data_IF_346659930299
#
_entry.id   IF_346659930299
#
_cell.length_a   1.000
_cell.length_b   1.000
_cell.length_c   1.000
_cell.angle_alpha   90.00
_cell.angle_beta   90.00
_cell.angle_gamma   90.00
#
_symmetry.space_group_name_H-M   'P 1'
#
loop_
_entity.id
_entity.type
_entity.pdbx_description
1 polymer ?
#
# COMPACT_ATOMS: atom_id res chain seq x y z
N UNK A 1 -12.83 -40.45 -18.46
CA UNK A 1 -11.20 -40.00 -17.99
C UNK A 1 -11.54 -39.07 -16.82
N UNK A 2 -11.24 -39.87 -15.45
CA UNK A 2 -11.32 -38.82 -14.66
C UNK A 2 -10.16 -37.58 -14.15
N UNK A 3 -10.90 -36.50 -13.61
CA UNK A 3 -10.04 -35.81 -13.09
C UNK A 3 -9.94 -35.82 -11.15
N UNK A 4 -8.59 -35.73 -11.20
CA UNK A 4 -8.46 -35.97 -9.72
C UNK A 4 -7.64 -34.57 -9.64
N UNK A 5 -8.36 -34.43 -8.19
CA UNK A 5 -8.45 -32.79 -7.29
C UNK A 5 -6.62 -32.33 -7.00
N UNK A 6 -6.25 -31.45 -6.88
CA UNK A 6 -4.76 -31.41 -6.29
C UNK A 6 -5.25 -30.59 -5.24
N UNK A 7 -5.43 -31.35 -4.16
CA UNK A 7 -4.99 -30.67 -2.68
C UNK A 7 -3.53 -30.57 -2.47
N UNK A 8 -3.71 -29.71 -1.33
CA UNK A 8 -2.22 -29.10 -0.70
C UNK A 8 -1.78 -29.64 0.77
N UNK A 9 -0.80 -30.44 0.33
CA UNK A 9 -0.42 -31.53 1.48
C UNK A 9 0.27 -31.08 2.55
N UNK A 10 -0.63 -30.71 3.66
CA UNK A 10 0.37 -30.29 4.65
C UNK A 10 1.03 -31.50 5.05
N UNK A 11 2.51 -31.60 5.13
CA UNK A 11 3.77 -32.94 5.40
C UNK A 11 3.62 -32.25 6.85
N UNK A 12 3.26 -33.44 7.82
CA UNK A 12 3.89 -33.60 9.18
C UNK A 12 4.97 -34.55 8.96
N UNK A 13 5.96 -34.01 9.49
CA UNK A 13 7.43 -35.24 9.48
C UNK A 13 6.97 -35.10 10.99
N UNK A 14 6.39 -36.67 10.91
CA UNK A 14 6.88 -38.16 11.67
C UNK A 14 8.11 -38.50 11.55
N UNK A 15 9.43 -38.37 11.69
CA UNK A 15 10.32 -39.03 11.93
C UNK A 15 10.87 -39.39 13.52
N UNK A 16 10.32 -40.49 13.27
CA UNK A 16 10.58 -41.77 14.39
C UNK A 16 11.55 -42.43 13.60
N UNK A 17 13.03 -42.71 13.48
CA UNK A 17 13.74 -43.99 13.67
C UNK A 17 15.71 -43.44 13.90
N UNK A 18 15.76 -44.27 14.86
CA UNK A 18 16.66 -44.67 15.64
C UNK A 18 17.98 -44.60 14.74
N UNK A 19 18.80 -44.36 15.54
CA UNK A 19 20.36 -43.89 15.78
C UNK A 19 20.92 -45.65 15.47
N UNK A 20 21.79 -45.52 14.90
CA UNK A 20 23.57 -46.24 15.78
C UNK A 20 24.45 -46.20 14.02
N UNK A 21 25.23 -45.39 14.75
CA UNK A 21 26.97 -45.87 14.82
C UNK A 21 27.55 -46.45 13.05
N UNK A 22 29.22 -45.97 13.53
CA UNK A 22 30.08 -45.53 14.43
C UNK A 22 30.95 -45.19 13.78
N UNK A 23 32.24 -43.88 14.78
CA UNK A 23 33.50 -43.86 14.74
C UNK A 23 34.19 -43.00 13.37
N UNK A 24 34.52 -42.21 13.43
CA UNK A 24 35.69 -41.82 13.94
C UNK A 24 36.40 -40.24 14.25
N UNK A 25 36.29 -39.65 16.04
CA UNK A 25 37.20 -39.65 16.62
C UNK A 25 38.60 -38.10 16.05
N UNK A 26 38.82 -36.97 16.40
CA UNK A 26 39.23 -36.54 17.36
C UNK A 26 39.57 -35.06 17.98
N UNK A 27 38.78 -34.71 18.84
CA UNK A 27 40.00 -33.90 19.94
C UNK A 27 40.28 -32.63 19.30
N UNK A 28 39.98 -31.01 19.98
CA UNK A 28 39.83 -30.62 21.51
C UNK A 28 39.75 -29.57 21.47
N UNK A 29 39.23 -28.93 22.73
CA UNK A 29 39.04 -28.14 23.72
C UNK A 29 38.12 -26.79 23.20
N UNK A 30 36.55 -26.58 23.06
CA UNK A 30 36.19 -25.49 23.61
C UNK A 30 35.02 -25.93 24.92
N UNK A 31 35.32 -25.60 26.08
CA UNK A 31 34.29 -25.76 26.80
C UNK A 31 32.78 -24.89 26.19
N UNK A 32 31.37 -25.21 26.40
CA UNK A 32 30.05 -24.65 25.69
C UNK A 32 29.90 -24.48 27.01
N UNK A 33 29.51 -22.49 27.29
CA UNK A 33 28.79 -22.20 27.81
C UNK A 33 27.43 -22.55 27.86
N UNK A 34 26.89 -23.28 29.07
CA UNK A 34 25.65 -23.28 29.44
C UNK A 34 24.78 -22.50 28.72
N UNK A 35 23.80 -22.94 27.93
CA UNK A 35 22.73 -22.32 26.96
C UNK A 35 21.53 -22.49 27.98
N UNK A 36 21.19 -21.43 28.91
CA UNK A 36 20.04 -21.51 29.60
C UNK A 36 19.02 -21.26 28.65
N UNK A 37 18.03 -22.00 28.26
CA UNK A 37 16.81 -21.68 27.50
C UNK A 37 16.06 -20.34 28.05
N UNK A 38 16.29 -19.32 27.74
CA UNK A 38 15.58 -18.32 27.76
C UNK A 38 14.30 -18.42 28.18
N UNK A 39 14.03 -18.94 29.63
CA UNK A 39 12.27 -18.52 29.73
C UNK A 39 11.74 -17.21 29.42
N UNK A 40 10.61 -17.12 28.69
CA UNK A 40 9.57 -16.28 28.46
C UNK A 40 10.38 -14.63 28.40
N UNK A 41 10.93 -13.54 28.17
CA UNK A 41 10.61 -12.32 28.32
C UNK A 41 9.09 -11.99 28.01
N UNK A 42 9.00 -12.17 28.92
CA UNK A 42 7.52 -11.30 29.79
C UNK A 42 8.45 -10.25 30.14
N UNK A 43 7.76 -8.68 29.22
CA UNK A 43 7.83 -7.49 29.37
C UNK A 43 7.15 -6.68 30.83
N UNK A 44 7.48 -7.23 31.78
CA UNK A 44 6.75 -6.42 33.06
C UNK A 44 6.72 -5.06 33.16
N UNK A 45 5.04 -4.57 32.33
CA UNK A 45 5.13 -3.02 32.58
C UNK A 45 4.67 -2.67 34.03
N UNK A 46 5.67 -2.49 35.42
CA UNK A 46 5.52 -1.75 36.42
C UNK A 46 5.72 -0.86 36.08
N UNK A 47 4.30 0.19 35.75
CA UNK A 47 4.33 1.65 36.16
C UNK A 47 3.05 1.88 36.88
N UNK A 48 3.36 1.85 38.00
CA UNK A 48 2.11 2.20 38.88
C UNK A 48 0.81 2.78 38.62
N UNK A 49 -0.14 2.36 38.17
CA UNK A 49 -1.70 2.55 37.22
C UNK A 49 -2.44 3.22 38.94
N UNK A 50 -1.85 4.27 39.79
CA UNK A 50 -2.80 5.11 41.00
C UNK A 50 -2.89 6.50 40.98
N UNK A 51 -2.32 6.71 39.94
CA UNK A 51 -2.25 8.20 39.92
C UNK A 51 -3.58 8.74 38.36
N UNK A 52 -3.93 8.18 37.67
CA UNK A 52 -4.07 8.58 36.53
C UNK A 52 -5.77 8.97 37.14
N UNK A 53 -6.49 8.31 37.58
CA UNK A 53 -7.67 7.99 37.71
C UNK A 53 -8.51 9.49 38.36
N UNK A 54 -7.75 10.68 39.05
CA UNK A 54 -8.64 12.03 39.24
C UNK A 54 -8.36 12.97 38.42
N UNK A 55 -7.85 13.07 37.13
CA UNK A 55 -7.90 13.39 36.14
C UNK A 55 -8.29 13.62 34.70
N UNK A 56 -8.86 12.34 34.47
CA UNK A 56 -9.73 12.07 33.64
C UNK A 56 -11.03 12.51 33.30
N UNK A 57 -11.68 12.98 34.64
CA UNK A 57 -12.97 13.19 34.52
C UNK A 57 -13.20 14.69 33.83
N UNK A 58 -12.58 15.73 33.93
CA UNK A 58 -12.17 17.10 33.36
C UNK A 58 -12.39 17.32 31.92
N UNK A 59 -11.56 16.32 30.99
CA UNK A 59 -11.31 16.25 29.22
C UNK A 59 -12.79 15.67 28.92
N UNK A 60 -13.71 15.11 29.13
CA UNK A 60 -14.69 14.48 28.42
C UNK A 60 -15.26 15.47 27.45
N UNK A 61 -15.17 16.77 26.72
CA UNK A 61 -15.97 17.41 25.81
C UNK A 61 -14.89 18.30 25.61
N UNK A 62 -13.95 17.49 24.54
CA UNK A 62 -13.91 18.02 23.04
C UNK A 62 -12.93 17.38 22.05
N UNK A 63 -13.70 17.30 20.75
CA UNK A 63 -12.57 16.61 19.94
C UNK A 63 -13.04 14.99 19.03
N UNK A 64 -14.28 14.84 18.33
CA UNK A 64 -13.44 13.59 17.54
C UNK A 64 -12.64 12.48 17.63
N UNK A 65 -12.53 11.70 18.69
CA UNK A 65 -11.39 10.65 18.24
C UNK A 65 -11.54 9.88 17.29
N UNK A 66 -10.68 10.12 15.73
CA UNK A 66 -10.74 8.95 15.35
C UNK A 66 -9.97 7.65 16.14
N UNK A 67 -10.57 6.60 15.40
CA UNK A 67 -9.63 5.36 16.06
C UNK A 67 -8.67 5.09 16.46
N UNK A 68 -8.27 5.43 17.33
CA UNK A 68 -7.03 5.68 18.28
C UNK A 68 -5.86 4.53 17.79
N UNK A 69 -4.62 4.78 16.94
CA UNK A 69 -3.96 3.97 16.71
C UNK A 69 -2.97 2.97 17.56
N UNK A 70 -3.36 1.67 17.30
CA UNK A 70 -2.36 1.08 18.03
C UNK A 70 -1.18 1.08 19.01
N UNK A 71 -0.74 1.17 19.98
CA UNK A 71 0.28 2.14 21.00
C UNK A 71 1.78 1.81 19.72
N UNK A 72 1.84 0.73 18.63
CA UNK A 72 2.83 0.33 17.96
C UNK A 72 2.36 0.98 16.54
N UNK A 73 1.74 1.73 15.82
CA UNK A 73 1.51 2.57 14.61
C UNK A 73 1.67 3.81 15.55
N UNK A 74 1.51 4.19 16.66
CA UNK A 74 1.73 5.94 16.88
C UNK A 74 3.67 5.69 17.02
N UNK A 75 3.53 4.33 18.00
CA UNK A 75 5.38 4.60 18.06
C UNK A 75 6.04 4.76 16.97
N UNK A 76 5.56 3.76 15.66
CA UNK A 76 6.09 3.77 14.23
C UNK A 76 5.98 5.26 13.54
N UNK A 77 5.21 5.60 13.80
CA UNK A 77 4.39 7.16 13.29
C UNK A 77 5.38 8.13 13.70
N UNK A 78 5.63 7.81 14.93
CA UNK A 78 6.33 9.41 16.18
C UNK A 78 8.22 9.18 15.32
N UNK A 79 8.20 7.74 15.51
CA UNK A 79 9.93 7.21 14.73
C UNK A 79 9.96 7.64 13.04
N UNK A 80 9.16 7.54 12.51
CA UNK A 80 9.00 8.11 11.35
C UNK A 80 8.94 9.78 11.15
N UNK A 81 8.18 10.36 12.29
CA UNK A 81 8.26 12.24 12.42
C UNK A 81 10.00 12.49 12.82
N UNK A 82 10.32 11.56 13.74
CA UNK A 82 11.91 11.65 14.42
C UNK A 82 12.83 11.67 13.08
N UNK A 83 12.42 11.01 12.05
CA UNK A 83 13.66 11.15 11.18
C UNK A 83 13.43 11.57 9.81
N UNK A 84 12.27 12.15 9.53
CA UNK A 84 12.02 13.75 8.39
C UNK A 84 13.36 14.37 7.97
N UNK A 85 14.02 14.97 9.08
CA UNK A 85 15.14 15.55 8.76
C UNK A 85 16.04 15.15 8.43
N UNK A 86 16.47 14.18 8.40
CA UNK A 86 17.30 13.05 7.99
C UNK A 86 16.92 12.46 6.22
N UNK A 87 15.46 12.34 6.43
CA UNK A 87 14.96 12.61 4.68
C UNK A 87 15.06 13.37 3.83
N UNK A 88 14.88 14.82 4.44
CA UNK A 88 15.10 16.03 4.00
C UNK A 88 16.39 15.93 3.06
N UNK A 89 17.53 16.16 4.49
CA UNK A 89 19.04 16.33 4.26
C UNK A 89 19.28 14.96 2.96
N UNK A 90 18.99 13.91 3.12
CA UNK A 90 19.06 12.48 2.07
C UNK A 90 18.45 12.83 0.81
N UNK A 91 17.37 13.77 0.90
CA UNK A 91 16.92 14.01 -0.83
C UNK A 91 17.22 15.08 -1.25
N UNK A 92 17.64 16.30 -0.27
CA UNK A 92 18.37 17.01 -0.88
C UNK A 92 19.69 17.04 -1.62
N UNK A 93 20.68 15.77 -1.01
CA UNK A 93 21.59 15.59 -1.54
C UNK A 93 21.26 14.48 -2.95
N UNK A 94 20.69 13.67 -3.04
CA UNK A 94 20.18 13.42 -4.31
C UNK A 94 19.23 14.19 -4.97
N UNK A 95 18.51 15.20 -4.96
CA UNK A 95 18.57 16.52 -5.61
C UNK A 95 19.01 17.14 -5.91
N UNK A 96 20.39 16.88 -5.71
CA UNK A 96 21.92 18.15 -6.29
C UNK A 96 22.28 16.76 -7.27
N UNK A 97 21.93 15.86 -6.85
CA UNK A 97 23.24 14.90 -7.57
C UNK A 97 22.32 14.67 -8.86
N UNK A 98 20.86 14.39 -9.25
CA UNK A 98 19.85 14.47 -10.44
C UNK A 98 19.94 15.22 -10.80
N UNK A 99 19.96 16.65 -10.46
CA UNK A 99 20.27 18.26 -11.23
C UNK A 99 21.46 17.94 -12.21
N UNK A 100 22.45 17.45 -11.61
CA UNK A 100 24.08 16.98 -12.39
C UNK A 100 23.75 16.39 -13.31
N UNK A 101 23.06 15.41 -13.00
CA UNK A 101 22.61 14.46 -13.97
C UNK A 101 22.02 14.63 -15.05
N UNK A 102 20.82 15.19 -14.53
CA UNK A 102 19.90 16.02 -15.94
C UNK A 102 20.84 16.77 -16.97
N UNK A 103 21.54 17.98 -16.30
CA UNK A 103 22.27 18.76 -17.34
C UNK A 103 23.53 18.06 -18.24
N UNK A 104 23.77 16.51 -17.45
CA UNK A 104 24.81 16.07 -17.78
C UNK A 104 24.49 15.04 -19.23
N UNK A 105 22.89 15.05 -19.35
CA UNK A 105 22.52 14.03 -20.25
C UNK A 105 21.52 15.19 -21.56
N UNK A 106 21.24 15.80 -21.05
CA UNK A 106 20.76 16.99 -21.86
C UNK A 106 22.36 17.28 -22.70
N UNK A 107 23.37 17.69 -22.36
CA UNK A 107 24.45 17.70 -22.92
C UNK A 107 24.70 16.85 -24.14
N UNK A 108 24.10 15.55 -23.64
CA UNK A 108 24.19 14.28 -24.59
C UNK A 108 23.05 14.49 -25.78
N UNK A 109 22.58 15.46 -25.51
CA UNK A 109 20.93 15.33 -26.39
C UNK A 109 19.88 15.05 -25.88
N UNK A 110 19.92 14.47 -24.99
CA UNK A 110 18.59 13.95 -24.02
C UNK A 110 17.72 15.15 -23.55
N UNK A 111 16.14 15.10 -23.84
CA UNK A 111 15.41 16.13 -23.49
C UNK A 111 14.88 15.61 -22.31
N UNK A 112 15.33 15.70 -21.00
CA UNK A 112 14.86 15.49 -19.85
C UNK A 112 14.74 16.87 -19.08
N UNK A 113 13.98 16.70 -17.79
CA UNK A 113 13.93 17.56 -17.27
C UNK A 113 13.46 17.52 -15.56
N UNK A 114 13.71 18.54 -14.67
CA UNK A 114 13.00 18.32 -13.18
C UNK A 114 12.76 19.13 -12.98
N UNK A 115 11.43 18.95 -12.54
CA UNK A 115 10.31 20.35 -11.21
C UNK A 115 10.79 19.95 -10.11
N UNK A 116 12.05 20.90 -9.91
CA UNK A 116 13.01 21.45 -8.89
C UNK A 116 11.43 21.86 -7.99
N UNK A 117 10.76 22.86 -7.54
CA UNK A 117 9.97 23.01 -6.99
C UNK A 117 8.88 21.82 -6.74
N UNK A 118 8.01 21.23 -7.09
CA UNK A 118 7.48 20.14 -7.13
C UNK A 118 8.20 19.26 -6.21
N UNK A 119 9.26 18.66 -6.55
CA UNK A 119 10.58 18.12 -6.13
C UNK A 119 10.79 18.41 -4.80
N UNK A 120 11.47 19.61 -4.52
CA UNK A 120 11.14 20.19 -2.77
C UNK A 120 9.90 20.63 -2.29
N UNK A 121 8.95 20.21 -3.03
CA UNK A 121 7.71 20.59 -1.86
C UNK A 121 7.24 19.42 -1.58
N UNK A 122 7.00 18.51 -2.53
CA UNK A 122 6.69 16.69 -2.30
C UNK A 122 7.47 15.44 -2.04
N UNK A 123 9.47 16.26 -1.90
CA UNK A 123 10.55 15.40 -1.86
C UNK A 123 10.41 13.79 -0.51
N UNK A 124 9.36 14.62 0.56
CA UNK A 124 9.62 13.38 1.86
C UNK A 124 8.44 13.46 1.59
N UNK A 125 7.65 11.79 2.16
CA UNK A 125 6.14 11.20 2.18
C UNK A 125 5.89 12.27 3.48
N UNK A 126 4.45 12.90 3.56
CA UNK A 126 3.72 12.94 4.73
C UNK A 126 3.55 11.95 5.73
N UNK A 127 3.27 12.14 7.06
CA UNK A 127 3.20 11.44 7.93
C UNK A 127 1.94 10.68 7.29
N UNK A 128 0.74 11.14 7.57
CA UNK A 128 -0.31 10.71 7.20
C UNK A 128 -0.40 9.99 5.96
N UNK A 129 0.23 9.66 5.23
CA UNK A 129 0.52 8.94 3.76
C UNK A 129 1.26 7.93 4.07
N UNK A 130 2.57 8.31 4.56
CA UNK A 130 3.24 7.33 5.67
C UNK A 130 2.46 5.93 6.24
N UNK A 131 1.66 6.58 7.52
CA UNK A 131 1.18 5.70 8.20
C UNK A 131 0.14 4.96 7.79
N UNK A 132 -0.67 5.70 6.37
CA UNK A 132 -1.81 4.87 5.64
C UNK A 132 -1.29 4.05 4.84
N UNK A 133 0.23 3.61 4.36
CA UNK A 133 -0.14 3.04 3.28
C UNK A 133 1.04 1.76 4.25
N UNK A 134 1.82 2.29 5.58
CA UNK A 134 1.93 0.64 6.14
C UNK A 134 1.23 0.05 6.94
N UNK A 135 0.16 0.77 7.57
CA UNK A 135 -1.37 0.28 7.39
C UNK A 135 -1.81 -0.92 6.33
N UNK A 136 -1.49 -0.52 5.18
CA UNK A 136 -2.17 -0.85 4.07
C UNK A 136 -1.28 -2.57 3.62
N UNK A 137 0.38 -2.04 3.55
CA UNK A 137 1.23 -3.25 3.29
C UNK A 137 1.34 -4.02 4.35
N UNK A 138 1.30 -3.75 6.05
CA UNK A 138 1.97 -4.55 7.04
C UNK A 138 3.46 -4.16 6.83
N UNK A 139 3.78 -3.88 5.96
CA UNK A 139 5.24 -3.01 6.18
C UNK A 139 5.37 -1.84 5.74
N UNK A 140 6.94 -1.34 6.39
CA UNK A 140 7.34 -0.12 6.48
C UNK A 140 7.64 0.65 4.43
N UNK A 141 6.95 1.48 4.54
CA UNK A 141 6.86 2.13 2.95
C UNK A 141 8.21 2.76 2.77
N UNK A 142 8.79 2.23 1.43
CA UNK A 142 9.94 2.24 1.37
C UNK A 142 10.46 3.17 0.32
N UNK A 143 9.16 3.95 -0.20
CA UNK A 143 8.67 5.32 -0.69
C UNK A 143 9.08 6.70 -0.24
N UNK A 144 9.99 6.87 0.90
CA UNK A 144 9.99 8.01 1.64
C UNK A 144 10.24 9.41 1.25
N UNK A 145 11.35 8.82 0.56
CA UNK A 145 11.68 10.13 -0.98
C UNK A 145 11.50 9.65 -1.88
N UNK A 146 11.13 10.81 -2.90
CA UNK A 146 10.84 10.28 -4.19
C UNK A 146 10.97 11.63 -4.79
N UNK A 147 11.59 11.39 -6.22
CA UNK A 147 11.48 12.51 -7.02
C UNK A 147 10.55 11.80 -8.13
N UNK A 148 10.14 12.56 -9.45
CA UNK A 148 9.51 12.61 -10.22
C UNK A 148 10.45 13.44 -11.92
N UNK A 149 10.98 12.79 -12.70
CA UNK A 149 11.82 13.48 -13.55
C UNK A 149 10.72 12.87 -14.64
N UNK A 150 11.46 14.15 -16.13
CA UNK A 150 10.61 14.23 -16.99
C UNK A 150 11.40 14.08 -18.29
N UNK A 151 10.70 13.40 -19.13
CA UNK A 151 11.55 12.76 -20.40
C UNK A 151 10.67 13.11 -21.67
N UNK A 152 10.86 13.86 -22.41
CA UNK A 152 10.28 13.85 -24.13
C UNK A 152 10.50 12.54 -24.81
N UNK A 153 10.58 11.76 -24.13
CA UNK A 153 11.30 10.19 -25.08
C UNK A 153 11.47 9.15 -23.89
N UNK A 154 10.59 8.43 -23.25
CA UNK A 154 10.51 7.58 -22.07
C UNK A 154 10.86 6.19 -23.05
N UNK A 155 10.54 6.15 -24.52
CA UNK A 155 10.79 4.63 -24.61
C UNK A 155 12.18 4.89 -25.39
N UNK A 156 13.03 6.09 -24.79
CA UNK A 156 14.61 5.98 -25.46
C UNK A 156 15.34 4.74 -24.02
N UNK A 157 15.67 3.82 -24.86
CA UNK A 157 16.18 2.51 -23.73
C UNK A 157 17.50 3.03 -23.75
N UNK A 158 18.57 3.55 -24.36
CA UNK A 158 19.32 4.02 -24.62
C UNK A 158 19.72 5.23 -23.74
N UNK A 159 18.76 6.46 -23.43
CA UNK A 159 18.46 7.26 -21.97
C UNK A 159 18.56 6.25 -20.79
N UNK A 160 17.84 5.75 -20.59
CA UNK A 160 17.39 4.64 -19.71
C UNK A 160 19.10 4.23 -19.27
N UNK A 161 19.63 3.38 -20.29
CA UNK A 161 21.00 3.12 -19.32
C UNK A 161 21.73 3.78 -19.19
N UNK A 162 21.96 4.93 -19.83
CA UNK A 162 22.92 6.38 -19.53
C UNK A 162 23.04 7.24 -18.24
N UNK A 163 21.39 7.37 -17.93
CA UNK A 163 20.86 7.94 -16.53
C UNK A 163 21.27 6.41 -15.35
N UNK A 164 20.95 5.40 -15.67
CA UNK A 164 21.94 4.44 -14.82
C UNK A 164 23.26 4.37 -14.31
N UNK A 165 24.15 4.44 -15.47
CA UNK A 165 25.29 4.64 -16.01
C UNK A 165 25.68 5.81 -15.09
N UNK A 166 25.36 6.93 -15.05
CA UNK A 166 25.39 8.56 -14.18
C UNK A 166 24.93 8.53 -13.01
N UNK A 167 24.10 7.87 -12.72
CA UNK A 167 24.06 6.94 -11.15
C UNK A 167 24.73 6.25 -10.30
N UNK A 168 25.55 5.61 -10.84
CA UNK A 168 25.97 4.43 -10.53
C UNK A 168 27.47 5.63 -10.82
N UNK A 169 28.01 6.71 -11.75
CA UNK A 169 29.34 7.27 -11.47
C UNK A 169 29.45 8.01 -10.02
N UNK A 170 28.38 8.58 -9.46
CA UNK A 170 27.97 9.21 -8.55
C UNK A 170 27.81 8.61 -7.04
N UNK A 171 27.62 7.33 -7.39
CA UNK A 171 27.78 6.54 -5.98
C UNK A 171 25.93 6.16 -5.58
N UNK A 172 25.09 6.48 -6.75
CA UNK A 172 24.22 5.76 -6.40
C UNK A 172 23.97 4.57 -7.25
N UNK A 173 23.49 3.61 -6.71
CA UNK A 173 22.79 2.16 -7.23
C UNK A 173 21.85 1.56 -7.12
N UNK A 174 21.20 0.89 -8.31
CA UNK A 174 19.77 0.21 -8.05
C UNK A 174 19.77 -0.26 -6.71
N UNK A 175 18.71 -0.29 -5.97
CA UNK A 175 18.35 -1.28 -4.90
C UNK A 175 17.89 -2.14 -4.85
N UNK A 176 18.65 -3.11 -4.53
CA UNK A 176 18.66 -4.99 -5.13
C UNK A 176 17.52 -5.39 -4.15
N UNK A 177 16.38 -5.17 -4.16
CA UNK A 177 15.54 -5.87 -3.36
C UNK A 177 15.24 -7.61 -2.92
N UNK A 178 15.03 -8.33 -2.21
CA UNK A 178 14.91 -9.55 -2.19
C UNK A 178 13.46 -10.33 -2.80
N UNK A 179 13.75 -10.62 -3.35
CA UNK A 179 12.67 -11.75 -4.27
C UNK A 179 12.53 -12.62 -3.92
N UNK A 180 13.58 -13.56 -3.49
CA UNK A 180 13.30 -15.25 -2.58
C UNK A 180 13.92 -15.19 -1.70
N UNK A 181 13.23 -15.80 -0.29
CA UNK A 181 13.27 -15.47 0.95
C UNK A 181 13.08 -16.99 1.35
N UNK A 182 14.09 -17.67 2.07
CA UNK A 182 13.28 -19.05 2.71
C UNK A 182 13.77 -18.48 4.35
N UNK A 183 12.63 -18.60 4.67
CA UNK A 183 12.84 -18.24 6.50
C UNK A 183 13.28 -16.41 6.80
N UNK A 184 14.50 -16.42 6.98
CA UNK A 184 15.06 -14.87 7.40
C UNK A 184 16.37 -14.96 6.53
N UNK A 185 16.76 -15.71 5.31
CA UNK A 185 17.84 -16.05 4.79
C UNK A 185 16.94 -15.45 3.17
N UNK A 186 17.67 -14.33 2.36
CA UNK A 186 17.89 -14.14 1.35
C UNK A 186 18.58 -14.72 0.44
N UNK A 187 17.78 -15.73 -0.63
CA UNK A 187 17.93 -16.28 -1.45
C UNK A 187 18.78 -16.26 -3.06
N UNK A 188 17.89 -15.23 -3.51
CA UNK A 188 18.20 -14.06 -4.59
C UNK A 188 17.80 -12.60 -4.40
N UNK A 189 18.39 -11.95 -5.19
CA UNK A 189 17.79 -10.40 -4.93
C UNK A 189 17.72 -9.77 -6.60
N UNK A 190 16.67 -9.29 -6.89
CA UNK A 190 16.28 -8.31 -8.01
C UNK A 190 16.60 -6.84 -8.03
N UNK A 191 16.84 -6.11 -9.21
CA UNK A 191 16.62 -4.68 -9.36
C UNK A 191 15.30 -4.41 -8.93
N UNK A 192 15.23 -3.30 -7.98
CA UNK A 192 13.99 -2.61 -7.45
C UNK A 192 13.57 -1.52 -8.51
N UNK A 193 13.82 -1.96 -9.66
CA UNK A 193 13.00 -1.47 -11.27
C UNK A 193 12.21 -2.40 -12.09
N UNK A 194 11.29 -1.21 -12.74
CA UNK A 194 10.36 -1.54 -13.76
C UNK A 194 10.28 0.01 -14.78
N UNK A 195 9.67 -0.69 -15.89
CA UNK A 195 9.20 0.06 -16.74
C UNK A 195 7.99 -0.10 -17.63
N UNK A 196 7.45 0.48 -16.77
CA UNK A 196 5.46 0.55 -17.26
C UNK A 196 5.30 1.07 -18.38
N UNK A 197 5.58 0.81 -19.29
CA UNK A 197 5.58 2.37 -20.59
C UNK A 197 4.67 0.78 -21.24
N UNK A 198 3.53 1.11 -22.43
CA UNK A 198 2.90 0.26 -23.31
C UNK A 198 3.53 0.24 -25.13
N UNK A 199 3.76 -0.80 -25.29
CA UNK A 199 4.40 -1.23 -26.37
C UNK A 199 5.56 -1.12 -26.36
N UNK A 200 6.50 -1.19 -25.91
CA UNK A 200 8.08 -0.86 -26.08
C UNK A 200 8.71 -1.76 -26.96
N UNK A 201 9.23 -1.04 -27.67
CA UNK A 201 10.04 -1.78 -29.07
C UNK A 201 11.14 -2.77 -28.62
N UNK A 202 11.25 -3.81 -29.56
CA UNK A 202 12.19 -5.02 -29.02
C UNK A 202 13.66 -4.73 -29.68
N UNK A 203 13.38 -3.93 -30.67
CA UNK A 203 14.98 -3.11 -31.18
C UNK A 203 16.01 -2.20 -30.19
N UNK A 204 15.09 -1.63 -29.41
CA UNK A 204 15.59 -0.65 -28.11
C UNK A 204 15.98 -1.81 -26.84
N UNK A 205 15.22 -2.62 -26.41
CA UNK A 205 15.55 -3.53 -25.30
C UNK A 205 16.81 -3.65 -25.52
N UNK A 206 17.48 -4.33 -26.36
CA UNK A 206 19.08 -4.24 -26.50
C UNK A 206 20.12 -3.60 -25.83
N UNK A 207 19.78 -1.96 -25.78
CA UNK A 207 20.28 -0.99 -25.12
C UNK A 207 19.97 -0.96 -23.79
N UNK A 208 19.55 -1.71 -23.38
CA UNK A 208 19.14 -2.07 -21.47
C UNK A 208 20.57 -2.81 -21.48
N UNK A 209 21.16 -2.63 -19.93
CA UNK A 209 22.14 -3.82 -19.19
C UNK A 209 20.92 -4.98 -19.41
N UNK A 210 21.76 -6.79 -19.73
CA UNK A 210 20.94 -7.74 -19.68
C UNK A 210 20.01 -8.00 -18.58
N UNK A 211 20.45 -7.76 -17.19
CA UNK A 211 20.21 -8.21 -16.05
C UNK A 211 18.76 -7.38 -15.87
N UNK A 212 18.77 -6.33 -16.67
CA UNK A 212 17.43 -5.13 -16.49
C UNK A 212 16.48 -5.36 -17.55
N UNK A 213 16.61 -6.02 -18.54
CA UNK A 213 15.81 -6.39 -19.66
C UNK A 213 14.56 -7.28 -19.45
N UNK A 214 14.42 -7.79 -18.37
CA UNK A 214 13.29 -8.32 -17.78
C UNK A 214 12.45 -7.93 -16.93
N UNK A 215 12.49 -6.59 -16.79
CA UNK A 215 12.07 -5.02 -15.94
C UNK A 215 11.08 -4.72 -16.75
N UNK A 216 10.99 -4.88 -17.80
CA UNK A 216 9.60 -4.17 -18.63
C UNK A 216 8.53 -5.23 -18.44
N UNK A 217 7.35 -4.39 -17.60
CA UNK A 217 6.73 -5.33 -17.50
C UNK A 217 5.11 -3.89 -18.32
N UNK A 218 4.02 -4.04 -18.07
CA UNK A 218 2.45 -3.81 -18.73
C UNK A 218 2.31 -2.16 -18.18
N UNK A 219 1.60 -1.56 -18.36
CA UNK A 219 1.19 -0.59 -18.57
C UNK A 219 0.16 -0.48 -17.10
N UNK A 220 -0.43 0.57 -16.05
CA UNK A 220 -1.31 0.36 -15.72
C UNK A 220 -2.52 0.06 -15.87
N UNK A 221 -3.62 -0.38 -14.69
CA UNK A 221 -4.95 -0.05 -15.60
C UNK A 221 -5.78 0.89 -15.91
N UNK A 222 -5.43 2.03 -15.50
CA UNK A 222 -5.75 2.97 -15.71
C UNK A 222 -5.40 4.26 -17.03
N UNK A 223 -4.15 3.36 -17.39
CA UNK A 223 -3.32 3.89 -18.52
C UNK A 223 -2.07 4.86 -18.22
N UNK A 224 -1.85 4.72 -16.83
CA UNK A 224 -0.65 5.52 -15.87
C UNK A 224 0.17 4.73 -16.77
N UNK A 225 1.93 5.16 -17.41
CA UNK A 225 2.88 5.06 -18.01
C UNK A 225 4.05 5.59 -17.02
N UNK A 226 5.18 4.73 -16.91
CA UNK A 226 6.30 5.67 -16.44
C UNK A 226 7.57 4.41 -15.98
N UNK A 227 8.86 4.85 -15.58
CA UNK A 227 9.95 4.11 -15.49
C UNK A 227 9.92 4.61 -14.28
N UNK A 228 10.18 3.26 -13.45
CA UNK A 228 10.40 3.92 -11.85
C UNK A 228 11.39 3.17 -11.76
N UNK A 229 11.98 3.64 -10.54
CA UNK A 229 13.77 2.75 -9.55
C UNK A 229 13.87 3.45 -8.61
N UNK A 230 14.19 2.55 -7.92
CA UNK A 230 14.69 2.67 -6.37
C UNK A 230 16.75 3.12 -5.77
N UNK A 231 16.56 4.13 -5.82
CA UNK A 231 18.46 3.79 -5.92
C UNK A 231 18.85 4.16 -4.38
N UNK A 232 20.18 3.75 -4.18
CA UNK A 232 20.48 3.53 -2.60
C UNK A 232 21.94 4.63 -2.79
N UNK A 233 22.47 5.26 -1.62
CA UNK A 233 23.58 6.49 -1.90
C UNK A 233 24.27 4.47 -1.59
N UNK A 234 25.54 4.19 -2.03
CA UNK A 234 26.96 3.48 -1.93
C UNK A 234 27.84 3.93 -1.09
N UNK A 235 27.50 5.05 -0.45
CA UNK A 235 28.48 5.94 0.41
C UNK A 235 28.01 5.63 1.47
N UNK A 236 26.73 5.57 1.63
CA UNK A 236 25.96 5.16 2.93
C UNK A 236 26.06 3.89 3.69
N UNK A 237 27.23 3.70 4.10
CA UNK A 237 27.41 2.84 5.21
C UNK A 237 26.62 2.55 6.34
N UNK A 238 25.78 3.05 6.70
CA UNK A 238 24.09 2.46 7.26
C UNK A 238 23.52 0.93 7.05
N UNK A 239 23.45 0.37 8.01
CA UNK A 239 22.47 -1.01 7.97
C UNK A 239 20.75 -0.52 7.81
N UNK A 240 20.59 -0.22 7.51
CA UNK A 240 19.06 0.65 7.40
C UNK A 240 19.11 2.03 6.01
N UNK A 241 19.83 1.45 4.62
CA UNK A 241 19.88 1.98 3.56
C UNK A 241 18.53 2.50 3.33
N UNK A 242 17.89 3.66 3.56
CA UNK A 242 16.96 4.24 2.91
C UNK A 242 16.83 4.45 1.45
N UNK A 243 15.98 3.48 0.83
CA UNK A 243 16.37 3.92 -0.59
C UNK A 243 15.09 5.38 -1.12
N UNK A 244 15.35 5.81 -2.58
CA UNK A 244 14.79 7.03 -2.66
C UNK A 244 14.30 6.27 -3.67
N UNK A 245 13.02 6.74 -4.28
CA UNK A 245 12.39 6.26 -5.52
C UNK A 245 12.23 7.89 -6.35
N UNK A 246 12.79 7.27 -7.92
CA UNK A 246 12.69 7.99 -9.05
C UNK A 246 11.36 7.39 -9.62
N UNK A 247 10.68 8.15 -10.55
CA UNK A 247 9.61 8.10 -11.18
C UNK A 247 10.04 8.80 -12.73
N UNK A 248 10.09 8.61 -13.99
CA UNK A 248 10.18 9.02 -15.32
C UNK A 248 8.99 9.11 -15.74
N UNK A 249 8.43 10.25 -16.09
CA UNK A 249 7.31 10.20 -17.00
C UNK A 249 7.32 10.87 -17.86
N UNK A 250 6.72 11.14 -18.83
CA UNK A 250 6.85 12.32 -20.23
C UNK A 250 7.01 13.49 -20.01
N UNK A 251 5.84 14.12 -19.12
CA UNK A 251 6.06 15.49 -19.30
C UNK A 251 5.00 16.30 -18.12
N UNK A 252 4.56 17.53 -17.53
CA UNK A 252 4.00 17.89 -16.56
C UNK A 252 2.21 18.34 -16.81
N UNK A 253 1.96 17.42 -18.56
CA UNK A 253 0.89 17.62 -18.43
C UNK A 253 0.15 15.96 -18.13
N UNK A 254 1.12 15.17 -18.04
CA UNK A 254 1.09 13.69 -17.72
C UNK A 254 1.31 13.50 -16.17
N UNK A 255 2.27 14.33 -15.61
CA UNK A 255 2.29 14.49 -14.20
C UNK A 255 1.05 14.59 -13.07
N UNK A 256 1.00 16.23 -14.29
CA UNK A 256 -0.47 16.56 -13.36
C UNK A 256 -1.44 15.65 -13.66
N UNK A 257 -1.70 15.30 -15.10
CA UNK A 257 -2.93 14.08 -14.88
C UNK A 257 -2.92 12.76 -13.91
N UNK A 258 -1.48 12.31 -13.50
CA UNK A 258 -1.65 11.37 -12.12
C UNK A 258 -1.69 12.28 -10.65
N UNK A 259 -1.57 13.52 -10.68
CA UNK A 259 -2.14 14.22 -9.33
C UNK A 259 -3.55 14.72 -9.63
N UNK A 260 -4.73 14.47 -10.74
CA UNK A 260 -5.70 14.92 -10.71
C UNK A 260 -6.27 12.98 -10.31
N UNK A 261 -5.65 12.25 -10.98
CA UNK A 261 -6.49 10.79 -10.94
C UNK A 261 -6.37 10.12 -9.46
N UNK A 262 -4.73 10.69 -8.58
CA UNK A 262 -4.93 10.26 -7.31
C UNK A 262 -5.69 10.96 -6.41
N UNK A 263 -6.34 12.47 -6.70
CA UNK A 263 -7.30 12.91 -5.95
C UNK A 263 -8.68 12.58 -6.34
N UNK A 264 -9.31 12.55 -7.16
CA UNK A 264 -10.45 12.52 -8.10
C UNK A 264 -10.64 10.95 -8.08
N UNK A 265 -10.01 10.02 -8.56
CA UNK A 265 -10.64 8.54 -8.76
C UNK A 265 -10.03 7.66 -7.93
N UNK A 266 -8.43 8.35 -7.39
CA UNK A 266 -7.78 6.66 -6.91
C UNK A 266 -8.26 7.11 -5.04
N UNK A 267 -8.56 8.07 -4.55
CA UNK A 267 -9.17 8.16 -3.18
C UNK A 267 -9.89 7.34 -2.83
N UNK A 268 -11.17 7.33 -3.97
CA UNK A 268 -12.73 6.91 -3.75
C UNK A 268 -11.57 5.37 -3.92
N UNK A 269 -11.39 5.23 -5.38
CA UNK A 269 -11.35 3.55 -5.53
C UNK A 269 -10.57 3.00 -4.07
N UNK A 270 -9.27 3.44 -3.60
CA UNK A 270 -9.00 2.93 -2.27
C UNK A 270 -9.68 3.03 -1.58
N UNK A 271 -10.50 4.20 -0.58
CA UNK A 271 -11.05 4.35 0.44
C UNK A 271 -12.11 3.14 0.28
N UNK A 272 -12.96 2.94 -0.65
CA UNK A 272 -13.95 1.81 -1.26
C UNK A 272 -13.18 0.27 -0.84
N UNK A 273 -12.03 -0.01 -1.27
CA UNK A 273 -11.41 -1.58 -1.48
C UNK A 273 -11.04 -1.64 -0.28
N UNK A 274 -9.82 -0.74 0.19
CA UNK A 274 -8.70 -0.82 0.93
C UNK A 274 -9.20 -0.52 2.39
N UNK A 275 -10.30 0.18 2.80
CA UNK A 275 -10.75 1.35 3.83
C UNK A 275 -12.22 0.22 4.76
N UNK A 276 -12.77 0.19 3.60
CA UNK A 276 -14.15 -0.53 3.99
C UNK A 276 -13.82 -2.29 4.70
N UNK A 277 -14.69 -2.44 5.89
CA UNK A 277 -14.14 -3.74 6.36
C UNK A 277 -14.68 -4.76 5.84
N UNK A 278 -16.11 -4.40 5.19
CA UNK A 278 -17.12 -4.94 4.60
C UNK A 278 -16.63 -5.71 3.30
N UNK A 279 -15.88 -4.81 2.55
CA UNK A 279 -15.02 -5.10 0.90
C UNK A 279 -14.33 -6.27 1.49
N UNK A 280 -13.42 -5.71 2.43
CA UNK A 280 -12.56 -7.12 2.33
C UNK A 280 -12.99 -8.74 2.84
N UNK A 281 -14.17 -8.90 3.48
CA UNK A 281 -15.41 -10.14 3.48
C UNK A 281 -15.36 -10.83 2.14
N UNK A 282 -14.54 -11.97 2.31
CA UNK A 282 -14.41 -13.04 1.08
C UNK A 282 -16.30 -13.62 0.83
N UNK A 283 -16.63 -13.14 -0.06
CA UNK A 283 -17.98 -13.58 -0.37
C UNK A 283 -18.20 -13.87 -1.86
N UNK A 284 -18.83 -15.00 -1.89
CA UNK A 284 -19.26 -15.81 -3.35
C UNK A 284 -20.73 -15.68 -3.73
N UNK A 285 -21.86 -15.54 -2.83
CA UNK A 285 -23.60 -15.73 -3.05
C UNK A 285 -23.64 -14.15 -3.60
N UNK A 286 -24.14 -13.86 -4.75
CA UNK A 286 -24.42 -12.81 -5.56
C UNK A 286 -25.62 -12.01 -4.42
N UNK A 287 -26.34 -12.77 -3.30
CA UNK A 287 -27.24 -12.23 -2.97
C UNK A 287 -27.17 -11.57 -1.77
N UNK A 288 -25.61 -11.71 -0.96
CA UNK A 288 -25.06 -11.42 0.06
C UNK A 288 -24.77 -9.65 0.29
N UNK A 289 -25.03 -9.39 1.04
CA UNK A 289 -24.44 -7.88 1.23
C UNK A 289 -23.30 -7.23 0.45
N UNK A 290 -22.23 -7.95 0.91
CA UNK A 290 -20.70 -7.82 0.83
C UNK A 290 -20.23 -8.12 -0.61
N UNK A 291 -20.77 -9.31 -1.20
CA UNK A 291 -20.98 -9.57 -2.75
C UNK A 291 -21.48 -8.27 -3.85
N UNK A 292 -22.30 -7.88 -2.97
CA UNK A 292 -23.12 -6.48 -3.67
C UNK A 292 -22.33 -5.38 -3.64
N UNK A 293 -21.64 -5.01 -2.37
CA UNK A 293 -21.02 -3.95 -2.18
C UNK A 293 -19.54 -4.04 -2.95
N UNK A 294 -19.34 -4.93 -3.07
CA UNK A 294 -17.65 -5.46 -4.10
C UNK A 294 -18.47 -4.86 -5.61
N UNK A 295 -19.22 -5.85 -5.98
CA UNK A 295 -19.66 -5.61 -7.28
C UNK A 295 -20.10 -3.88 -7.48
N UNK A 296 -20.93 -3.11 -7.24
CA UNK A 296 -20.93 -1.67 -6.64
C UNK A 296 -19.08 -1.11 -6.75
N UNK A 297 -18.49 -1.72 -6.16
CA UNK A 297 -17.24 -0.76 -6.16
C UNK A 297 -16.55 -1.11 -7.13
N UNK A 298 -16.61 -2.10 -8.05
CA UNK A 298 -15.96 -2.27 -9.01
C UNK A 298 -17.10 -1.37 -10.20
N UNK A 299 -18.13 -1.51 -10.61
CA UNK A 299 -18.84 -0.57 -11.32
C UNK A 299 -18.24 1.17 -11.30
N UNK A 300 -18.57 1.39 -10.05
CA UNK A 300 -17.84 2.93 -9.66
C UNK A 300 -16.34 2.76 -9.82
N UNK A 301 -15.72 1.88 -9.54
CA UNK A 301 -13.74 2.19 -10.34
C UNK A 301 -13.88 2.04 -11.70
N UNK A 302 -14.67 1.27 -12.42
CA UNK A 302 -14.37 1.16 -13.72
C UNK A 302 -15.06 1.87 -14.41
N UNK A 303 -16.06 3.16 -14.27
CA UNK A 303 -16.31 4.19 -14.51
C UNK A 303 -15.62 5.40 -14.54
N UNK A 304 -15.21 5.85 -13.69
CA UNK A 304 -13.91 6.59 -12.81
C UNK A 304 -12.89 6.33 -13.75
N UNK A 305 -12.19 5.17 -14.12
CA UNK A 305 -11.36 4.68 -14.45
C UNK A 305 -11.41 5.39 -16.31
N UNK A 306 -12.39 4.64 -16.45
CA UNK A 306 -13.06 4.89 -18.22
C UNK A 306 -13.22 6.44 -18.61
N UNK A 307 -13.68 6.89 -17.60
CA UNK A 307 -14.31 8.26 -17.97
C UNK A 307 -13.39 9.43 -17.67
N UNK A 308 -12.73 9.09 -16.35
CA UNK A 308 -11.25 10.35 -16.43
C UNK A 308 -10.28 9.76 -16.16
N UNK A 309 -9.77 8.79 -15.72
CA UNK A 309 -8.27 8.20 -15.54
C UNK A 309 -7.56 8.13 -17.17
N UNK A 310 -8.50 7.37 -17.75
CA UNK A 310 -7.52 7.26 -18.96
C UNK A 310 -7.64 8.34 -20.02
N UNK A 311 -8.68 8.89 -20.44
CA UNK A 311 -8.92 10.55 -20.92
C UNK A 311 -7.72 11.55 -20.50
N UNK A 312 -7.13 11.33 -18.90
CA UNK A 312 -6.46 12.29 -18.50
C UNK A 312 -4.95 11.79 -19.01
N UNK A 313 -4.80 10.86 -18.82
CA UNK A 313 -3.32 9.80 -19.23
C UNK A 313 -2.97 10.10 -21.05
N UNK A 314 -4.37 9.45 -21.56
CA UNK A 314 -3.53 9.92 -22.65
C UNK A 314 -3.83 11.16 -23.38
N UNK A 315 -4.53 12.43 -22.69
CA UNK A 315 -4.12 13.85 -23.48
C UNK A 315 -3.23 14.40 -22.76
N UNK A 316 -2.85 14.24 -21.68
CA UNK A 316 -1.39 14.54 -21.07
C UNK A 316 -0.13 13.68 -21.39
N UNK A 317 -0.41 12.66 -22.31
CA UNK A 317 0.76 12.16 -23.32
C UNK A 317 0.49 12.54 -25.02
N UNK A 318 -0.43 12.65 -25.35
CA UNK A 318 -0.71 13.47 -26.45
C UNK A 318 -0.11 14.89 -26.80
N UNK A 319 -0.28 15.95 -25.57
CA UNK A 319 0.34 16.89 -25.34
C UNK A 319 2.19 16.46 -24.84
N UNK A 320 2.62 16.16 -24.23
CA UNK A 320 3.72 15.64 -23.39
C UNK A 320 4.71 15.17 -24.87
N UNK A 321 4.33 14.15 -25.34
CA UNK A 321 4.94 12.80 -26.14
C UNK A 321 4.84 12.80 -27.84
N UNK A 322 3.32 13.18 -28.40
CA UNK A 322 2.83 13.63 -29.21
C UNK A 322 2.97 14.87 -29.86
N UNK A 323 3.11 15.84 -29.27
CA UNK A 323 3.19 17.26 -28.77
C UNK A 323 1.81 17.51 -29.99
N UNK A 324 0.78 16.89 -29.46
CA UNK A 324 -0.68 17.25 -30.20
C UNK A 324 -1.73 17.88 -28.59
N UNK A 325 -2.80 18.53 -29.51
CA UNK A 325 -3.83 18.98 -29.00
C UNK A 325 -4.49 18.16 -28.11
N UNK A 326 -4.79 17.92 -26.91
CA UNK A 326 -5.78 16.84 -26.45
C UNK A 326 -7.29 16.93 -27.24
N UNK A 327 -7.72 15.44 -27.59
CA UNK A 327 -8.85 15.35 -28.35
C UNK A 327 -9.79 14.18 -27.66
N UNK A 328 -9.71 14.37 -26.46
CA UNK A 328 -10.54 12.98 -25.81
C UNK A 328 -11.34 13.87 -24.43
N UNK A 329 -12.56 13.89 -24.35
CA UNK A 329 -13.16 14.86 -23.71
C UNK A 329 -12.51 14.14 -22.18
N UNK A 330 -12.48 14.75 -20.76
CA UNK A 330 -12.33 14.10 -19.58
C UNK A 330 -13.50 14.73 -18.94
N UNK A 331 -14.52 13.56 -19.21
CA UNK A 331 -15.87 13.96 -18.16
C UNK A 331 -16.70 12.75 -17.84
N UNK A 332 -17.70 12.95 -16.96
CA UNK A 332 -18.89 12.50 -16.48
C UNK A 332 -19.71 13.09 -17.15
N UNK A 333 -20.59 12.02 -17.98
CA UNK A 333 -21.89 13.16 -18.50
C UNK A 333 -23.17 12.58 -17.29
N UNK A 334 -24.09 13.18 -17.40
CA UNK A 334 -25.04 13.09 -16.15
C UNK A 334 -25.67 11.98 -15.67
N UNK A 335 -25.87 10.86 -16.78
CA UNK A 335 -26.31 9.77 -16.07
C UNK A 335 -25.65 8.93 -15.66
N UNK A 336 -23.94 8.95 -15.75
CA UNK A 336 -22.66 8.61 -14.84
C UNK A 336 -23.00 9.10 -13.50
N UNK A 337 -23.05 10.27 -13.17
CA UNK A 337 -23.01 10.85 -12.66
C UNK A 337 -24.55 10.15 -11.09
N UNK A 338 -25.19 9.92 -12.01
CA UNK A 338 -26.42 9.32 -11.21
C UNK A 338 -26.23 8.03 -10.62
N UNK A 339 -25.81 7.03 -11.41
CA UNK A 339 -25.21 6.24 -11.46
C UNK A 339 -24.31 6.06 -10.37
N UNK A 340 -23.42 6.59 -10.24
CA UNK A 340 -22.35 6.07 -9.01
C UNK A 340 -23.33 6.66 -7.51
N UNK A 341 -23.85 7.91 -8.05
CA UNK A 341 -24.70 8.11 -6.41
C UNK A 341 -25.53 7.16 -6.16
N UNK A 342 -25.92 6.37 -6.69
CA UNK A 342 -27.39 5.37 -6.89
C UNK A 342 -26.42 4.22 -5.88
N UNK A 343 -25.10 3.97 -6.79
CA UNK A 343 -24.62 2.72 -6.34
C UNK A 343 -23.66 2.98 -4.98
N UNK A 344 -23.00 3.70 -4.66
CA UNK A 344 -23.08 4.89 -3.31
C UNK A 344 -23.45 4.42 -2.14
N UNK A 345 -24.95 5.02 -2.23
CA UNK A 345 -26.16 5.04 -2.01
C UNK A 345 -26.58 3.44 -1.54
N UNK A 346 -26.72 2.57 -2.70
CA UNK A 346 -26.47 0.91 -2.67
C UNK A 346 -25.61 0.39 -1.48
N UNK A 347 -24.24 0.71 -1.48
CA UNK A 347 -23.29 0.58 -0.76
C UNK A 347 -23.21 0.67 0.81
N UNK A 348 -23.80 2.07 0.82
CA UNK A 348 -24.56 2.77 2.36
C UNK A 348 -25.55 1.83 2.79
N UNK A 349 -27.05 1.34 2.18
CA UNK A 349 -27.59 0.59 2.87
C UNK A 349 -27.42 -0.75 2.87
N UNK A 350 -26.32 -1.23 2.43
CA UNK A 350 -25.92 -2.45 2.64
C UNK A 350 -24.80 -2.80 3.81
N UNK A 351 -24.50 -1.70 4.09
CA UNK A 351 -23.62 -1.74 5.30
C UNK A 351 -24.19 -1.63 6.90
N UNK A 352 -25.78 -1.63 6.76
CA UNK A 352 -26.61 -1.47 7.92
C UNK A 352 -27.64 -2.74 7.73
N UNK A 353 -27.54 -3.87 7.02
CA UNK A 353 -27.70 -4.87 6.47
C UNK A 353 -26.73 -5.67 6.83
N UNK A 354 -25.69 -5.95 6.71
CA UNK A 354 -25.00 -6.67 6.66
C UNK A 354 -24.23 -6.94 8.45
N UNK A 355 -24.35 -5.58 9.09
CA UNK A 355 -23.39 -5.34 10.38
C UNK A 355 -25.14 -5.68 11.35
N UNK A 356 -26.22 -5.63 10.59
CA UNK A 356 -27.51 -6.60 11.73
C UNK A 356 -26.97 -7.91 11.80
N UNK A 357 -26.96 -8.73 10.49
CA UNK A 357 -26.69 -10.00 10.71
C UNK A 357 -25.21 -10.62 11.15
N UNK A 358 -24.36 -9.66 11.36
CA UNK A 358 -22.92 -9.78 12.16
C UNK A 358 -23.62 -9.65 13.63
N UNK A 359 -23.99 -8.91 13.61
CA UNK A 359 -24.10 -8.27 15.80
C UNK A 359 -25.05 -9.48 16.10
N UNK A 360 -26.11 -9.98 15.02
CA UNK A 360 -26.88 -11.48 15.80
C UNK A 360 -26.00 -12.84 15.91
N UNK A 361 -25.08 -12.66 14.80
CA UNK A 361 -24.00 -13.53 14.72
C UNK A 361 -23.17 -13.60 16.13
N UNK A 362 -22.60 -12.63 16.28
CA UNK A 362 -21.25 -12.19 17.28
C UNK A 362 -22.25 -12.39 18.72
N UNK A 363 -23.70 -11.89 18.49
CA UNK A 363 -24.56 -12.22 20.38
C UNK A 363 -24.57 -14.20 20.32
N UNK A 364 -24.40 -14.90 19.51
CA UNK A 364 -24.60 -16.60 19.70
C UNK A 364 -23.45 -17.03 20.51
N UNK A 365 -23.47 -17.48 21.10
CA UNK A 365 -23.02 -18.27 22.59
C UNK A 365 -22.43 -19.34 21.52
N UNK A 366 -22.58 -20.01 20.07
CA UNK A 366 -22.10 -21.08 19.74
C UNK A 366 -20.47 -19.87 18.70
N UNK A 367 -20.83 -18.70 18.62
CA UNK A 367 -19.80 -17.77 17.89
C UNK A 367 -18.51 -17.39 18.67
N UNK A 368 -19.42 -17.01 19.89
CA UNK A 368 -18.21 -16.48 21.34
C UNK A 368 -17.18 -17.97 21.47
N UNK A 369 -17.85 -19.19 21.89
CA UNK A 369 -16.96 -20.79 21.69
C UNK A 369 -16.04 -20.57 21.18
N UNK A 370 -16.47 -20.53 19.75
CA UNK A 370 -16.08 -20.30 18.57
C UNK A 370 -14.43 -19.68 18.61
N UNK A 371 -14.87 -18.20 18.96
CA UNK A 371 -13.54 -17.46 18.91
C UNK A 371 -12.36 -17.95 20.40
N UNK A 372 -13.19 -18.33 21.61
CA UNK A 372 -12.61 -18.37 22.56
C UNK A 372 -11.78 -19.60 22.28
N UNK A 373 -12.14 -20.79 22.02
CA UNK A 373 -11.16 -22.02 21.15
C UNK A 373 -10.01 -21.61 20.00
N UNK A 374 -9.96 -20.82 20.01
CA UNK A 374 -9.13 -20.05 18.83
C UNK A 374 -7.82 -19.33 19.26
N UNK A 375 -7.92 -19.10 20.66
CA UNK A 375 -6.90 -18.31 21.29
C UNK A 375 -5.89 -19.13 22.02
N UNK A 376 -5.00 -18.26 22.12
CA UNK A 376 -3.54 -19.14 22.78
C UNK A 376 -3.70 -19.64 24.10
N UNK A 377 -4.36 -18.64 24.57
CA UNK A 377 -4.63 -18.99 26.18
C UNK A 377 -5.57 -20.09 26.49
N UNK A 378 -6.71 -20.22 25.07
CA UNK A 378 -7.26 -21.30 25.34
C UNK A 378 -6.53 -22.50 25.06
N UNK A 379 -5.94 -22.84 24.15
CA UNK A 379 -5.01 -24.22 23.24
C UNK A 379 -3.70 -24.21 24.59
N UNK A 380 -3.22 -22.96 25.51
CA UNK A 380 -2.62 -23.96 26.69
C UNK A 380 -3.55 -24.35 27.53
N UNK A 381 -4.32 -23.94 27.92
CA UNK A 381 -5.10 -24.62 29.35
C UNK A 381 -5.26 -26.31 29.28
N UNK A 382 -5.35 -26.61 30.31
CA UNK A 382 -5.36 -28.35 30.57
C UNK A 382 -7.06 -28.82 30.60
N UNK A 383 -7.37 -28.01 31.26
CA UNK A 383 -8.89 -28.43 31.43
C UNK A 383 -10.13 -27.99 30.38
N UNK A 384 -9.41 -27.44 29.64
CA UNK A 384 -10.23 -27.00 28.21
C UNK A 384 -11.78 -26.68 28.83
N UNK A 385 -11.99 -26.37 30.07
CA UNK A 385 -13.39 -25.81 29.73
C UNK A 385 -13.90 -24.72 30.26
N UNK A 386 -14.88 -24.29 29.20
CA UNK A 386 -15.19 -22.98 29.08
C UNK A 386 -16.33 -22.39 29.76
N UNK A 387 -16.01 -21.33 30.62
CA UNK A 387 -17.41 -20.31 31.47
C UNK A 387 -18.19 -19.52 31.01
N UNK A 388 -19.47 -19.95 31.49
CA UNK A 388 -20.75 -18.73 30.91
C UNK A 388 -19.77 -17.54 31.36
N UNK A 389 -19.33 -17.15 32.10
CA UNK A 389 -18.20 -15.58 32.18
C UNK A 389 -17.39 -15.52 31.16
N UNK A 390 -16.47 -16.32 30.13
CA UNK A 390 -16.04 -16.29 29.70
C UNK A 390 -17.09 -15.64 28.05
N UNK A 391 -18.20 -16.67 27.98
CA UNK A 391 -18.51 -16.42 27.00
C UNK A 391 -19.39 -15.02 26.52
N UNK A 392 -20.05 -14.82 28.15
CA UNK A 392 -20.58 -13.52 28.13
C UNK A 392 -19.66 -12.23 28.09
N UNK A 393 -18.65 -12.42 28.31
CA UNK A 393 -17.20 -11.22 27.82
C UNK A 393 -17.13 -11.52 26.74
N UNK A 394 -16.58 -12.57 25.97
CA UNK A 394 -16.39 -12.53 24.45
C UNK A 394 -17.52 -12.29 23.70
N UNK A 395 -19.17 -12.70 23.68
CA UNK A 395 -19.95 -12.14 23.30
C UNK A 395 -19.95 -10.34 23.12
N UNK A 396 -19.71 -9.59 24.30
CA UNK A 396 -19.31 -8.57 24.38
C UNK A 396 -18.54 -7.63 23.59
N UNK A 397 -17.52 -8.15 23.66
CA UNK A 397 -16.28 -8.08 22.64
C UNK A 397 -16.45 -8.32 21.58
N UNK A 398 -17.27 -9.22 20.56
CA UNK A 398 -17.39 -9.41 19.61
C UNK A 398 -18.19 -8.04 19.18
N UNK A 399 -19.23 -8.13 19.94
CA UNK A 399 -20.62 -6.82 19.57
C UNK A 399 -19.74 -5.67 19.26
N UNK A 400 -19.25 -5.37 20.28
CA UNK A 400 -18.37 -4.29 19.89
C UNK A 400 -17.56 -4.06 18.98
N UNK A 401 -17.12 -4.70 18.92
CA UNK A 401 -16.25 -4.80 17.24
C UNK A 401 -16.61 -4.50 16.32
N UNK A 402 -18.58 -5.38 15.87
CA UNK A 402 -19.30 -5.13 15.23
C UNK A 402 -19.87 -3.69 14.83
N UNK A 403 -20.34 -3.37 16.10
CA UNK A 403 -20.35 -1.75 15.73
C UNK A 403 -19.49 -0.79 15.66
N UNK A 404 -18.05 -0.85 16.02
CA UNK A 404 -16.82 -0.33 15.77
C UNK A 404 -16.44 -0.37 14.23
N UNK A 405 -16.47 -1.66 13.47
CA UNK A 405 -16.37 -1.94 12.54
C UNK A 405 -17.60 -0.81 11.06
N UNK A 406 -18.78 -1.16 12.00
CA UNK A 406 -19.96 -0.63 11.04
C UNK A 406 -19.29 1.30 10.78
N UNK A 407 -19.71 1.51 11.68
CA UNK A 407 -18.53 3.01 12.55
C UNK A 407 -17.69 3.45 11.24
N UNK A 408 -16.85 2.63 11.37
CA UNK A 408 -15.72 2.79 10.44
C UNK A 408 -16.55 2.75 8.64
N UNK A 409 -16.71 1.90 8.55
CA UNK A 409 -17.54 1.41 7.13
C UNK A 409 -18.61 3.01 6.79
N UNK A 410 -19.48 3.33 7.59
CA UNK A 410 -20.30 4.50 7.27
C UNK A 410 -19.38 5.86 7.61
N UNK A 411 -18.45 5.95 8.15
CA UNK A 411 -17.42 7.30 8.05
C UNK A 411 -16.70 7.22 7.16
N UNK A 412 -15.74 5.88 6.31
CA UNK A 412 -15.63 5.95 4.66
C UNK A 412 -16.55 6.37 3.85
N UNK A 413 -17.88 5.10 3.76
CA UNK A 413 -18.88 6.17 2.91
C UNK A 413 -19.19 7.21 2.57
N UNK A 414 -19.19 7.61 3.71
CA UNK A 414 -19.52 9.43 3.98
C UNK A 414 -18.61 10.25 3.14
N UNK A 415 -17.31 9.81 3.14
CA UNK A 415 -16.55 11.20 3.07
C UNK A 415 -16.05 10.33 0.95
N UNK A 416 -16.21 9.33 1.14
CA UNK A 416 -16.19 8.70 -0.46
C UNK A 416 -17.46 9.42 -0.99
N UNK A 417 -18.76 9.76 -0.57
CA UNK A 417 -19.70 10.26 -1.17
C UNK A 417 -19.28 11.92 -1.09
N UNK A 418 -18.82 12.51 -0.32
CA UNK A 418 -18.14 14.00 -0.32
C UNK A 418 -17.50 14.10 -1.53
N UNK A 419 -16.29 13.09 -1.33
CA UNK A 419 -15.11 12.93 -2.74
C UNK A 419 -15.68 13.10 -4.07
N UNK A 420 -17.01 11.98 -4.16
CA UNK A 420 -17.33 11.86 -5.28
C UNK A 420 -17.79 13.24 -5.90
N UNK A 421 -18.70 14.02 -4.90
CA UNK A 421 -19.69 15.31 -5.44
C UNK A 421 -18.37 16.35 -6.09
N UNK A 422 -16.93 16.01 -5.38
CA UNK A 422 -16.05 17.14 -5.54
C UNK A 422 -15.71 17.16 -7.08
N UNK A 423 -15.71 15.17 -7.54
CA UNK A 423 -15.28 14.79 -8.42
C UNK A 423 -15.90 15.13 -9.71
N UNK A 424 -17.89 15.16 -9.51
CA UNK A 424 -18.84 15.59 -10.04
C UNK A 424 -18.73 16.75 -10.77
N UNK A 425 -18.21 17.72 -9.40
CA UNK A 425 -18.36 19.32 -9.68
C UNK A 425 -17.15 19.32 -10.92
N UNK A 426 -15.83 19.08 -10.89
CA UNK A 426 -14.99 19.32 -11.90
C UNK A 426 -14.98 18.49 -13.07
N UNK A 427 -15.40 17.36 -12.82
CA UNK A 427 -15.56 16.77 -14.50
C UNK A 427 -16.78 16.61 -15.01
N UNK A 428 -17.85 16.82 -14.20
CA UNK A 428 -19.30 16.51 -14.20
C UNK A 428 -20.13 17.36 -15.57
N UNK A 429 -20.30 17.15 -16.66
CA UNK A 429 -20.85 17.79 -17.33
C UNK A 429 -22.32 18.35 -17.08
N UNK A 430 -22.64 19.45 -16.94
CA UNK A 430 -23.92 20.20 -16.73
C UNK A 430 -24.63 20.33 -15.52
N UNK A 431 -23.56 19.70 -14.35
CA UNK A 431 -24.46 20.13 -12.59
C UNK A 431 -23.75 21.09 -11.99
N UNK A 432 -23.12 21.81 -13.01
CA UNK A 432 -22.47 23.42 -12.48
C UNK A 432 -23.66 24.82 -13.08
N UNK A 433 -24.89 24.27 -13.40
CA UNK A 433 -25.39 25.19 -14.08
C UNK A 433 -27.11 25.74 -13.36
N UNK A 434 -27.49 24.26 -12.78
CA UNK A 434 -29.25 24.22 -12.57
C UNK A 434 -29.36 24.13 -11.23
N UNK A 435 -28.41 24.88 -10.18
CA UNK A 435 -28.96 25.06 -9.00
C UNK A 435 -29.37 27.02 -8.15
N UNK A 436 -30.14 27.02 -9.55
CA UNK A 436 -31.14 28.66 -9.38
C UNK A 436 -31.78 28.40 -10.32
N UNK A 437 -32.70 27.70 -9.70
CA UNK A 437 -34.09 28.25 -9.82
C UNK A 437 -35.15 27.47 -9.16
#
# INVERSE_FOLDING_TARGET
MNIQSITPNLFINNNRNLKTQKNINNNYYATKPMLNTLAQDTVSFSGTADKVSKTVNKAVRTVAKKSSPSRIEQTIADGYEAKMEKYVARGNRFLDTLTVITSELQSKGYNISLDIVDSKAHMVKGKDSFVSKLKRSGESPMDRIRFTSYSEDVYDMKFVSDLISAFKARSWDLYMAPDKVSGRKVLSRKPDFDIRLDHVKQDTVKHLPEYLRGCIGKPQKSGYEDIQMRLVDTLDGSKDVTPIELLIVFGKNYSKAKHDESYYVYDISRALRNEMHISKVDASDPRSPEYRVKNNIGVIVDCLNTNISKPLFINGKSVDFYHEEPTIPVDLNPSDCVKIRGLLNGIRDKIGIYYRAEGVKASSEREAVKHIKATAEYKAREDKTITPEEIEAKKRELISKVYEHKKEDLDVICAVQARFEETAEKYGIGLAKDSSK
#
